data_IF_460495082584
#
_entry.id   IF_460495082584
#
_cell.length_a   1.000
_cell.length_b   1.000
_cell.length_c   1.000
_cell.angle_alpha   90.00
_cell.angle_beta   90.00
_cell.angle_gamma   90.00
#
_symmetry.space_group_name_H-M   'P 1'
#
loop_
_entity.id
_entity.type
_entity.pdbx_description
1 polymer ?
#
# COMPACT_ATOMS: atom_id res chain seq x y z
N UNK A 1 -7.49 -35.91 -27.79
CA UNK A 1 -6.36 -35.37 -28.46
C UNK A 1 -5.24 -35.26 -28.06
N UNK A 2 -4.56 -36.51 -27.74
CA UNK A 2 -3.54 -36.80 -26.64
C UNK A 2 -1.84 -36.21 -27.09
N UNK A 3 -1.39 -35.03 -27.10
CA UNK A 3 0.10 -35.12 -27.51
C UNK A 3 0.85 -35.42 -26.26
N UNK A 4 1.97 -36.28 -26.43
CA UNK A 4 3.19 -36.62 -25.54
C UNK A 4 3.59 -35.27 -25.27
N UNK A 5 3.32 -35.31 -23.71
CA UNK A 5 4.24 -34.19 -22.94
C UNK A 5 3.57 -34.08 -21.99
N UNK A 6 4.43 -33.73 -20.49
CA UNK A 6 3.56 -33.44 -19.05
C UNK A 6 2.79 -32.83 -19.50
N UNK A 7 1.49 -33.23 -18.73
CA UNK A 7 0.06 -32.58 -18.41
C UNK A 7 0.43 -31.48 -17.80
N UNK A 8 0.37 -30.47 -18.14
CA UNK A 8 0.17 -28.52 -18.08
C UNK A 8 -0.99 -28.91 -16.90
N UNK A 9 -1.20 -28.96 -15.28
CA UNK A 9 -2.17 -28.79 -14.65
C UNK A 9 -1.65 -27.55 -13.89
N UNK A 10 -2.64 -26.47 -13.86
CA UNK A 10 -3.18 -25.40 -13.99
C UNK A 10 -3.81 -25.15 -12.50
N UNK A 11 -3.65 -24.76 -11.15
CA UNK A 11 -4.61 -24.51 -10.27
C UNK A 11 -5.87 -23.67 -10.47
N UNK A 12 -7.07 -23.80 -9.85
CA UNK A 12 -8.01 -23.11 -10.45
C UNK A 12 -7.93 -21.75 -10.14
N UNK A 13 -6.56 -20.96 -9.50
CA UNK A 13 -6.16 -19.65 -9.00
C UNK A 13 -5.74 -19.12 -10.62
N UNK A 14 -5.13 -19.87 -11.10
CA UNK A 14 -4.27 -19.87 -12.15
C UNK A 14 -5.00 -19.76 -13.05
N UNK A 15 -5.67 -20.67 -13.43
CA UNK A 15 -7.11 -20.41 -14.46
C UNK A 15 -8.12 -18.84 -14.51
N UNK A 16 -8.42 -18.64 -13.31
CA UNK A 16 -9.41 -17.76 -13.01
C UNK A 16 -8.78 -16.18 -13.46
N UNK A 17 -7.09 -16.38 -13.41
CA UNK A 17 -6.22 -15.56 -13.89
C UNK A 17 -5.91 -15.59 -15.41
N UNK A 18 -5.88 -16.53 -15.64
CA UNK A 18 -5.89 -16.76 -17.44
C UNK A 18 -7.09 -16.44 -18.23
N UNK A 19 -8.42 -16.57 -17.38
CA UNK A 19 -9.73 -15.83 -17.90
C UNK A 19 -9.83 -14.62 -17.75
N UNK A 20 -9.72 -14.31 -16.83
CA UNK A 20 -9.23 -12.72 -16.28
C UNK A 20 -8.53 -11.63 -17.27
N UNK A 21 -7.44 -12.67 -18.20
CA UNK A 21 -6.49 -11.79 -18.90
C UNK A 21 -6.77 -12.35 -20.70
N UNK A 22 -7.77 -13.37 -20.57
CA UNK A 22 -8.40 -13.69 -22.04
C UNK A 22 -7.35 -14.42 -22.63
N UNK A 23 -6.87 -15.11 -21.59
CA UNK A 23 -5.65 -16.34 -22.08
C UNK A 23 -6.71 -17.36 -22.47
N UNK A 24 -6.34 -17.86 -24.29
CA UNK A 24 -7.55 -19.00 -24.22
C UNK A 24 -6.33 -20.22 -24.13
N UNK A 25 -7.26 -21.17 -24.57
CA UNK A 25 -6.28 -22.68 -24.15
C UNK A 25 -5.65 -22.60 -25.35
N UNK A 26 -5.98 -22.30 -26.72
CA UNK A 26 -5.07 -22.40 -27.64
C UNK A 26 -3.60 -21.32 -27.25
N UNK A 27 -3.44 -20.36 -26.99
CA UNK A 27 -2.77 -19.63 -26.27
C UNK A 27 -2.17 -20.51 -25.07
N UNK A 28 -2.21 -20.91 -24.67
CA UNK A 28 -1.87 -21.66 -23.43
C UNK A 28 -0.84 -22.56 -23.88
N UNK A 29 -1.05 -23.42 -24.74
CA UNK A 29 -0.69 -24.09 -25.64
C UNK A 29 0.25 -23.78 -26.67
N UNK A 30 -0.02 -22.75 -27.23
CA UNK A 30 1.02 -22.51 -28.07
C UNK A 30 2.56 -21.79 -27.00
N UNK A 31 2.12 -21.52 -26.27
CA UNK A 31 3.10 -20.22 -24.93
C UNK A 31 4.11 -21.29 -24.44
N UNK A 32 3.15 -23.18 -24.37
CA UNK A 32 4.39 -24.08 -24.23
C UNK A 32 4.66 -24.62 -24.68
N UNK A 33 4.49 -25.15 -25.93
CA UNK A 33 5.26 -25.55 -27.04
C UNK A 33 6.35 -24.68 -27.14
N UNK A 34 6.21 -23.41 -27.26
CA UNK A 34 6.99 -22.44 -27.41
C UNK A 34 8.28 -22.23 -26.23
N UNK A 35 8.14 -23.14 -25.20
CA UNK A 35 9.29 -23.45 -24.14
C UNK A 35 8.48 -21.87 -23.38
N UNK A 36 7.69 -21.00 -23.05
CA UNK A 36 7.45 -20.29 -22.63
C UNK A 36 7.50 -20.63 -21.27
N UNK A 37 8.18 -19.70 -20.10
CA UNK A 37 7.67 -19.46 -18.60
C UNK A 37 6.38 -19.57 -18.11
N UNK A 38 6.40 -20.46 -16.86
CA UNK A 38 5.21 -20.82 -16.61
C UNK A 38 4.08 -19.40 -15.87
N UNK A 39 5.52 -18.41 -15.51
CA UNK A 39 4.82 -17.37 -15.30
C UNK A 39 3.85 -15.94 -15.89
N UNK A 40 4.72 -16.25 -17.03
CA UNK A 40 4.09 -15.34 -18.13
C UNK A 40 2.79 -16.05 -19.42
N UNK A 41 3.15 -17.26 -19.74
CA UNK A 41 2.20 -18.05 -19.93
C UNK A 41 0.57 -17.47 -18.67
N UNK A 42 0.85 -17.59 -17.63
CA UNK A 42 -0.17 -17.04 -16.80
C UNK A 42 -0.76 -16.19 -16.68
N UNK A 43 0.65 -15.17 -17.08
CA UNK A 43 0.05 -13.81 -16.50
C UNK A 43 0.39 -12.39 -17.70
N UNK A 44 1.28 -12.98 -18.56
CA UNK A 44 0.82 -11.73 -19.80
C UNK A 44 -0.20 -11.90 -20.74
N UNK A 45 -1.03 -10.69 -20.84
CA UNK A 45 -2.10 -10.56 -21.57
C UNK A 45 -1.94 -11.06 -22.96
N UNK A 46 -2.87 -11.40 -23.66
CA UNK A 46 -3.00 -12.31 -25.16
C UNK A 46 -2.65 -11.11 -26.08
N UNK A 47 -3.20 -9.46 -25.99
CA UNK A 47 -2.96 -8.34 -26.66
C UNK A 47 -1.66 -7.53 -26.40
N UNK A 48 -0.67 -8.29 -25.79
CA UNK A 48 0.66 -7.57 -25.33
C UNK A 48 2.01 -8.07 -25.35
N UNK A 49 2.77 -7.62 -26.22
CA UNK A 49 4.18 -7.92 -26.32
C UNK A 49 4.49 -8.54 -25.07
N UNK A 50 5.78 -9.34 -25.11
CA UNK A 50 6.65 -9.39 -23.82
C UNK A 50 7.25 -8.33 -23.31
N UNK A 51 7.80 -7.52 -24.30
CA UNK A 51 8.81 -6.45 -24.21
C UNK A 51 7.51 -5.04 -23.81
N UNK A 52 6.53 -4.94 -23.65
CA UNK A 52 5.65 -4.24 -23.16
C UNK A 52 5.41 -4.56 -21.77
N UNK A 53 4.96 -6.05 -21.84
CA UNK A 53 4.56 -6.56 -20.78
C UNK A 53 5.39 -6.24 -19.48
N UNK A 54 6.97 -6.95 -19.56
CA UNK A 54 8.05 -6.70 -18.73
C UNK A 54 8.25 -5.02 -18.38
N UNK A 55 8.33 -3.81 -19.45
CA UNK A 55 8.32 -2.48 -18.73
C UNK A 55 7.14 -2.58 -17.81
N UNK A 56 5.76 -2.71 -18.13
CA UNK A 56 4.41 -2.73 -17.06
C UNK A 56 4.90 -3.59 -15.94
N UNK A 57 5.65 -4.35 -15.97
CA UNK A 57 6.08 -5.25 -14.71
C UNK A 57 7.45 -4.18 -14.07
N UNK A 58 8.53 -3.72 -14.34
CA UNK A 58 9.16 -2.46 -14.13
C UNK A 58 8.18 -1.39 -13.68
N UNK A 59 7.43 -0.99 -14.45
CA UNK A 59 6.76 0.39 -13.58
C UNK A 59 5.87 0.12 -12.48
N UNK A 60 5.02 -1.01 -12.58
CA UNK A 60 4.92 -1.49 -11.33
C UNK A 60 5.63 -1.58 -9.55
N UNK A 61 6.94 -2.24 -10.01
CA UNK A 61 7.92 -2.06 -9.21
C UNK A 61 8.28 -1.41 -8.61
N UNK A 62 8.74 -0.49 -9.53
CA UNK A 62 9.59 1.25 -9.29
C UNK A 62 8.24 1.91 -8.51
N UNK A 63 6.89 2.02 -8.85
CA UNK A 63 5.50 2.21 -8.08
C UNK A 63 5.45 1.59 -6.35
N UNK A 64 5.49 0.73 -6.21
CA UNK A 64 5.67 -0.16 -5.31
C UNK A 64 6.68 0.43 -3.94
N UNK A 65 7.90 0.62 -4.84
CA UNK A 65 9.43 0.98 -4.03
C UNK A 65 8.67 2.60 -3.66
N UNK A 66 8.60 3.06 -4.52
CA UNK A 66 8.09 4.57 -3.98
C UNK A 66 6.72 5.21 -3.18
N UNK A 67 5.60 4.02 -3.29
CA UNK A 67 4.50 3.87 -2.30
C UNK A 67 5.22 3.81 -0.45
N UNK A 68 6.21 2.73 -0.83
CA UNK A 68 6.76 2.01 0.61
C UNK A 68 7.63 3.59 0.82
N UNK A 69 8.50 3.74 0.65
CA UNK A 69 9.03 5.15 0.68
C UNK A 69 8.19 6.55 1.18
N UNK A 70 7.13 6.07 0.80
CA UNK A 70 6.07 7.42 0.89
C UNK A 70 5.54 6.83 2.55
N UNK A 71 5.30 5.76 2.61
CA UNK A 71 4.64 5.27 3.88
C UNK A 71 5.29 5.48 4.88
N UNK A 72 6.83 5.28 4.50
CA UNK A 72 7.98 5.59 5.25
C UNK A 72 8.57 6.43 5.90
N UNK A 73 8.00 7.93 5.43
CA UNK A 73 8.86 9.03 5.29
C UNK A 73 7.29 9.86 5.94
N UNK A 74 5.89 9.75 5.81
CA UNK A 74 4.85 9.80 6.46
C UNK A 74 5.04 9.24 8.48
N UNK A 75 5.38 8.25 8.37
CA UNK A 75 5.88 7.70 9.71
C UNK A 75 6.80 8.17 10.46
N UNK A 76 8.05 8.81 9.73
CA UNK A 76 8.85 9.12 10.14
C UNK A 76 8.75 11.24 10.73
N UNK A 77 7.85 11.29 9.98
CA UNK A 77 7.18 12.88 9.99
C UNK A 77 6.12 12.96 11.16
N UNK A 78 5.42 11.76 11.47
CA UNK A 78 4.46 11.88 12.64
C UNK A 78 4.98 11.49 14.18
N UNK A 79 6.31 10.70 14.12
CA UNK A 79 6.96 10.11 15.33
C UNK A 79 7.78 11.76 15.01
N UNK A 80 8.15 12.53 14.29
CA UNK A 80 9.20 13.61 14.96
C UNK A 80 8.16 14.67 15.54
N UNK A 81 6.88 15.09 14.84
CA UNK A 81 5.62 15.87 15.37
C UNK A 81 5.42 15.52 16.86
N UNK A 82 5.18 14.26 16.94
CA UNK A 82 4.57 13.50 18.34
C UNK A 82 6.03 14.01 19.02
N UNK A 83 7.32 13.80 19.14
CA UNK A 83 8.18 14.24 19.72
C UNK A 83 8.32 15.62 20.22
N UNK A 84 8.05 16.60 19.12
CA UNK A 84 8.17 17.77 19.05
C UNK A 84 6.75 17.98 20.04
N UNK A 85 6.04 17.86 20.21
CA UNK A 85 4.92 18.02 21.31
C UNK A 85 5.10 17.15 22.63
N UNK A 86 6.45 16.54 22.46
CA UNK A 86 6.10 16.08 23.82
C UNK A 86 5.97 16.67 25.35
N UNK A 87 6.88 17.72 25.22
CA UNK A 87 6.46 18.61 26.60
C UNK A 87 4.99 19.49 26.73
N UNK A 88 3.79 19.20 25.70
CA UNK A 88 2.25 19.81 25.80
C UNK A 88 2.17 18.85 26.63
N UNK A 89 2.48 17.23 26.57
CA UNK A 89 1.81 15.88 27.12
C UNK A 89 2.43 16.06 28.51
N UNK A 90 3.98 16.36 28.95
CA UNK A 90 5.03 15.89 29.67
C UNK A 90 4.37 16.85 31.55
N UNK A 91 4.15 18.44 30.52
CA UNK A 91 4.24 19.37 31.82
C UNK A 91 3.28 20.47 31.69
N UNK A 92 2.87 20.24 33.12
CA UNK A 92 0.74 21.12 32.51
C UNK A 92 1.63 22.61 32.03
N UNK A 93 0.81 23.45 31.25
CA UNK A 93 0.70 24.45 30.51
C UNK A 93 0.14 25.37 31.21
N UNK A 94 1.13 26.93 31.11
CA UNK A 94 1.00 28.02 31.78
C UNK A 94 -0.44 28.33 31.34
N UNK A 95 -1.58 28.27 31.48
CA UNK A 95 -3.02 28.96 30.96
C UNK A 95 -3.18 29.88 31.61
N UNK A 96 -3.52 30.80 31.07
CA UNK A 96 -3.94 32.65 31.17
C UNK A 96 -5.24 31.80 32.61
N UNK A 97 -5.18 32.30 33.69
CA UNK A 97 -6.66 32.51 34.61
C UNK A 97 -7.86 32.83 33.85
N UNK A 98 -8.86 31.91 33.96
CA UNK A 98 -9.64 32.41 33.80
C UNK A 98 -10.51 33.92 34.04
N UNK A 99 -11.92 34.43 33.21
CA UNK A 99 -12.50 35.54 33.81
C UNK A 99 -13.13 35.28 35.39
N UNK A 100 -13.73 33.77 34.99
CA UNK A 100 -14.43 33.06 36.37
C UNK A 100 -12.82 33.29 37.50
N UNK A 101 -12.08 32.54 37.70
CA UNK A 101 -11.28 32.60 38.53
C UNK A 101 -11.17 34.07 39.19
N UNK A 102 -10.63 35.05 38.44
CA UNK A 102 -10.64 36.60 39.10
C UNK A 102 -12.03 37.05 39.86
N UNK A 103 -13.02 36.65 39.32
CA UNK A 103 -14.58 36.97 40.03
C UNK A 103 -14.87 35.80 40.98
N UNK A 104 -14.42 34.71 41.01
CA UNK A 104 -14.02 34.07 42.27
C UNK A 104 -12.75 34.56 43.33
N UNK A 105 -11.91 34.82 42.88
CA UNK A 105 -11.10 35.25 43.85
C UNK A 105 -11.45 36.41 44.40
N UNK A 106 -12.23 37.81 43.75
CA UNK A 106 -12.45 39.15 44.05
C UNK A 106 -13.81 38.82 45.03
N UNK A 107 -14.42 37.65 44.79
CA UNK A 107 -16.16 37.78 45.86
C UNK A 107 -15.21 37.06 47.22
N UNK A 108 -14.83 36.44 47.16
CA UNK A 108 -14.10 35.44 48.13
C UNK A 108 -12.94 36.87 48.94
N UNK A 109 -12.12 37.29 48.28
CA UNK A 109 -11.54 38.35 49.37
C UNK A 109 -12.47 39.98 49.31
N UNK A 110 -13.15 39.92 49.61
CA UNK A 110 -14.51 40.97 49.28
C UNK A 110 -14.20 40.94 50.86
N UNK A 111 -14.32 40.33 51.89
CA UNK A 111 -14.61 40.44 53.06
C UNK A 111 -13.38 40.89 54.12
N UNK A 112 -12.32 41.25 53.35
CA UNK A 112 -10.60 41.28 54.18
C UNK A 112 -9.89 42.66 53.30
N UNK A 113 -11.29 43.14 52.33
CA UNK A 113 -10.70 45.05 51.91
C UNK A 113 -12.07 45.67 52.48
#
# INVERSE_FOLDING_TARGET
>A
MQCAGKRLEFTDDEITRMQELNITRATITARVKNGWPRYYIINQPKEMSREEYDKLLEIKKLAEKNRKKREIKKQQLLLKEMKAKEHLQKYPQKVKASKYYYNLLNYALKAFR
#
